data_IF_193929767450
#
_entry.id   IF_193929767450
#
_cell.length_a   1.000
_cell.length_b   1.000
_cell.length_c   1.000
_cell.angle_alpha   90.00
_cell.angle_beta   90.00
_cell.angle_gamma   90.00
#
_symmetry.space_group_name_H-M   'P 1'
#
loop_
_entity.id
_entity.type
_entity.pdbx_description
1 polymer ?
#
# COMPACT_ATOMS: atom_id res chain seq x y z
N UNK A 1 -22.31 -31.02 7.68
CA UNK A 1 -20.91 -31.69 7.95
C UNK A 1 -21.05 -31.02 9.18
N UNK A 2 -21.01 -32.36 10.05
CA UNK A 2 -21.30 -32.39 11.82
C UNK A 2 -20.05 -31.57 12.67
N UNK A 3 -21.09 -30.89 13.12
CA UNK A 3 -19.92 -29.90 14.22
C UNK A 3 -19.51 -30.78 15.91
N UNK A 4 -18.49 -31.19 15.43
CA UNK A 4 -17.74 -31.94 16.86
C UNK A 4 -17.58 -31.15 18.06
N UNK A 5 -19.02 -31.47 18.81
CA UNK A 5 -19.01 -30.48 20.23
C UNK A 5 -17.85 -30.30 20.98
N UNK A 6 -16.76 -30.70 21.36
CA UNK A 6 -15.42 -31.10 22.01
C UNK A 6 -14.08 -30.03 21.55
N UNK A 7 -14.29 -29.72 20.10
CA UNK A 7 -13.51 -29.09 19.34
C UNK A 7 -13.32 -27.61 19.54
N UNK A 8 -12.76 -27.19 20.60
CA UNK A 8 -12.39 -25.78 21.10
C UNK A 8 -11.98 -25.13 19.96
N UNK A 9 -12.54 -24.31 18.28
CA UNK A 9 -11.05 -23.73 17.79
C UNK A 9 -10.85 -22.79 18.31
N UNK A 10 -9.34 -22.53 18.89
CA UNK A 10 -9.20 -20.86 18.72
C UNK A 10 -8.82 -20.48 17.42
N UNK A 11 -9.00 -18.87 17.04
CA UNK A 11 -8.72 -18.20 15.76
C UNK A 11 -7.32 -17.84 16.02
N UNK A 12 -6.57 -18.37 14.46
CA UNK A 12 -5.17 -18.01 14.34
C UNK A 12 -4.81 -17.14 14.72
N UNK A 13 -3.72 -16.52 14.97
CA UNK A 13 -2.92 -15.46 15.96
C UNK A 13 -3.07 -14.50 14.33
N UNK A 14 -2.84 -14.87 12.85
CA UNK A 14 -2.52 -14.18 11.74
C UNK A 14 -4.36 -13.34 11.38
N UNK A 15 -5.33 -13.95 11.65
CA UNK A 15 -6.67 -14.21 11.66
C UNK A 15 -6.65 -12.71 12.58
N UNK A 16 -6.69 -12.92 14.12
CA UNK A 16 -6.78 -12.16 14.65
C UNK A 16 -6.11 -10.60 14.76
N UNK A 17 -4.99 -10.45 14.26
CA UNK A 17 -4.48 -9.70 13.72
C UNK A 17 -4.93 -9.14 12.87
N UNK A 18 -5.34 -9.68 11.77
CA UNK A 18 -6.22 -8.96 10.69
C UNK A 18 -7.50 -8.10 10.66
N UNK A 19 -8.25 -9.19 11.84
CA UNK A 19 -9.81 -8.33 12.53
C UNK A 19 -9.05 -7.31 13.18
N UNK A 20 -8.11 -6.95 13.84
CA UNK A 20 -7.66 -5.69 14.51
C UNK A 20 -7.01 -4.72 13.54
N UNK A 21 -6.51 -4.93 12.80
CA UNK A 21 -6.41 -3.98 11.38
C UNK A 21 -7.04 -3.58 10.72
N UNK A 22 -8.79 -4.59 10.49
CA UNK A 22 -9.74 -3.99 9.93
C UNK A 22 -10.41 -2.74 11.48
N UNK A 23 -10.58 -3.18 12.16
CA UNK A 23 -11.25 -2.46 13.29
C UNK A 23 -10.22 -0.89 13.18
N UNK A 24 -9.12 -1.16 13.70
CA UNK A 24 -8.55 0.33 12.68
C UNK A 24 -8.66 1.00 11.64
N UNK A 25 -8.95 0.78 10.81
CA UNK A 25 -8.94 0.77 8.90
C UNK A 25 -10.76 1.48 9.29
N UNK A 26 -11.39 1.54 10.13
CA UNK A 26 -12.67 2.13 10.34
C UNK A 26 -12.36 3.61 11.13
N UNK A 27 -11.14 4.11 11.71
CA UNK A 27 -10.64 5.34 12.20
C UNK A 27 -10.55 5.82 10.80
N UNK A 28 -11.17 7.25 10.91
CA UNK A 28 -11.64 8.28 9.92
C UNK A 28 -10.00 8.49 9.22
N UNK A 29 -9.00 8.90 9.88
CA UNK A 29 -7.43 9.60 9.58
C UNK A 29 -6.95 8.30 8.82
N UNK A 30 -7.03 7.07 9.95
CA UNK A 30 -6.60 5.51 9.22
C UNK A 30 -7.12 5.29 7.70
N UNK A 31 -8.12 4.98 7.86
CA UNK A 31 -8.91 4.98 6.59
C UNK A 31 -8.48 6.02 5.27
N UNK A 32 -8.53 7.11 5.72
CA UNK A 32 -7.83 8.54 4.89
C UNK A 32 -6.40 7.90 3.91
N UNK A 33 -6.08 7.48 5.47
CA UNK A 33 -4.53 7.37 4.97
C UNK A 33 -4.28 6.08 3.84
N UNK A 34 -5.14 5.20 4.48
CA UNK A 34 -5.13 4.13 3.67
C UNK A 34 -5.49 4.08 2.28
N UNK A 35 -6.57 5.14 2.00
CA UNK A 35 -7.04 5.19 0.10
C UNK A 35 -5.84 6.09 -0.09
N UNK A 36 -5.43 7.07 0.51
CA UNK A 36 -4.08 8.05 -0.09
C UNK A 36 -2.91 6.70 -0.40
N UNK A 37 -2.35 5.87 0.14
CA UNK A 37 -1.37 4.79 0.04
C UNK A 37 -1.97 4.42 -1.13
N UNK A 38 -3.18 3.58 -1.33
CA UNK A 38 -3.72 2.46 -2.67
C UNK A 38 -3.68 3.93 -3.49
N UNK A 39 -3.57 4.93 -3.64
CA UNK A 39 -3.94 5.82 -4.61
C UNK A 39 -2.19 6.02 -5.37
N UNK A 40 -1.22 6.17 -4.83
CA UNK A 40 0.13 6.36 -4.74
C UNK A 40 0.50 5.13 -5.38
N UNK A 41 0.03 3.65 -4.53
CA UNK A 41 0.54 2.61 -5.00
C UNK A 41 -0.23 2.23 -6.65
N UNK A 42 -1.44 2.65 -6.92
CA UNK A 42 -2.18 1.92 -7.89
C UNK A 42 -1.53 3.26 -9.35
N UNK A 43 -1.65 4.34 -9.29
CA UNK A 43 -0.62 5.44 -9.56
C UNK A 43 0.73 4.86 -10.33
N UNK A 44 1.48 4.22 -9.06
CA UNK A 44 2.78 4.31 -9.80
C UNK A 44 3.08 2.56 -10.24
N UNK A 45 2.26 2.03 -10.24
CA UNK A 45 1.92 0.34 -10.37
C UNK A 45 1.15 0.17 -12.25
N UNK A 46 0.26 1.28 -12.25
CA UNK A 46 -0.19 1.22 -13.55
C UNK A 46 0.26 1.98 -14.64
N UNK A 47 1.12 2.83 -14.26
CA UNK A 47 2.24 3.63 -15.59
C UNK A 47 3.46 2.74 -15.57
N UNK A 48 4.15 2.36 -16.03
CA UNK A 48 5.35 1.51 -16.29
C UNK A 48 6.37 2.30 -16.53
N UNK A 49 6.25 4.05 -16.79
CA UNK A 49 7.30 4.80 -16.92
C UNK A 49 7.60 5.48 -15.22
N UNK A 50 6.48 6.01 -14.72
CA UNK A 50 6.42 6.27 -13.51
C UNK A 50 6.89 4.71 -12.19
N UNK A 51 6.57 3.64 -12.50
CA UNK A 51 7.32 2.51 -11.81
C UNK A 51 8.60 2.64 -12.02
N UNK A 52 9.21 2.61 -13.33
CA UNK A 52 10.71 2.56 -13.54
C UNK A 52 11.32 3.91 -12.59
N UNK A 53 10.83 4.85 -12.99
CA UNK A 53 11.50 6.13 -12.11
C UNK A 53 11.31 5.74 -10.58
N UNK A 54 10.23 5.63 -10.19
CA UNK A 54 10.09 5.16 -8.95
C UNK A 54 11.83 4.09 -8.35
N UNK A 55 11.61 2.93 -9.04
CA UNK A 55 13.02 1.44 -9.08
C UNK A 55 13.98 2.69 -9.02
N UNK A 56 14.15 3.96 -9.87
CA UNK A 56 15.38 4.30 -10.09
C UNK A 56 15.37 5.12 -8.56
N UNK A 57 14.63 6.23 -8.74
CA UNK A 57 15.16 6.63 -7.50
C UNK A 57 15.12 6.00 -6.05
N UNK A 58 14.55 4.87 -5.85
CA UNK A 58 13.85 4.70 -4.63
C UNK A 58 15.20 3.26 -4.14
N UNK A 59 16.08 3.25 -4.92
CA UNK A 59 17.10 1.79 -4.94
C UNK A 59 16.14 0.64 -4.82
N UNK A 60 15.42 0.73 -6.07
CA UNK A 60 14.16 -0.77 -6.13
C UNK A 60 13.95 -0.98 -5.04
N UNK A 61 13.07 -0.40 -4.19
CA UNK A 61 11.81 -0.63 -3.24
C UNK A 61 10.82 -1.14 -4.07
N UNK A 62 9.77 -1.65 -3.20
CA UNK A 62 8.81 -2.51 -3.48
C UNK A 62 7.72 -1.31 -2.62
N UNK A 63 6.77 -1.01 -3.10
CA UNK A 63 5.41 -0.28 -2.46
C UNK A 63 4.69 -1.46 -1.86
N UNK A 64 4.47 -2.27 -2.83
CA UNK A 64 3.05 -2.98 -2.26
C UNK A 64 3.86 -4.56 -2.01
N UNK A 65 3.70 -5.01 -0.14
CA UNK A 65 4.48 -6.29 0.39
C UNK A 65 3.33 -7.35 0.28
N UNK A 66 2.80 -7.83 -0.51
CA UNK A 66 2.13 -8.87 -0.48
C UNK A 66 2.22 -9.73 0.82
N UNK A 67 1.24 -10.05 1.62
CA UNK A 67 0.73 -10.52 3.30
C UNK A 67 -0.29 -11.78 2.94
N UNK A 68 -0.48 -12.61 3.62
CA UNK A 68 -1.26 -13.43 3.64
C UNK A 68 -2.46 -12.71 3.71
N UNK A 69 -2.66 -11.87 4.59
CA UNK A 69 -3.97 -10.68 5.17
C UNK A 69 -3.89 -9.47 3.79
N UNK A 70 -5.04 -9.31 3.67
CA UNK A 70 -5.49 -8.34 2.92
C UNK A 70 -4.86 -6.84 3.71
N UNK A 71 -5.59 -6.45 5.17
CA UNK A 71 -5.35 -5.57 5.49
C UNK A 71 -3.93 -5.49 5.96
N UNK A 72 -2.88 -6.34 6.44
CA UNK A 72 -2.07 -5.68 6.72
C UNK A 72 -0.59 -5.80 5.17
N UNK A 73 -1.31 -5.84 4.31
CA UNK A 73 -0.66 -5.88 2.84
C UNK A 73 -1.26 -4.36 2.68
N UNK A 74 -1.76 -3.62 2.84
CA UNK A 74 -2.22 -1.68 2.75
C UNK A 74 -1.19 -1.00 3.87
N UNK A 75 -1.23 -1.64 5.13
CA UNK A 75 -0.69 -0.75 6.22
C UNK A 75 0.91 -1.42 5.54
N UNK A 76 1.56 -2.23 5.63
CA UNK A 76 2.87 -1.94 4.85
C UNK A 76 3.02 -1.38 3.30
N UNK A 77 2.16 -1.35 2.64
CA UNK A 77 2.65 -0.22 1.77
C UNK A 77 2.34 1.08 2.30
N UNK A 78 1.64 1.53 3.02
CA UNK A 78 2.07 2.92 4.06
C UNK A 78 3.22 3.37 4.63
N UNK A 79 3.73 2.12 5.33
CA UNK A 79 5.38 2.08 5.97
C UNK A 79 5.91 1.92 4.92
N UNK A 80 5.88 1.28 3.37
CA UNK A 80 6.92 1.28 2.34
C UNK A 80 6.98 2.77 1.61
N UNK A 81 5.90 3.45 2.03
CA UNK A 81 5.43 4.91 1.13
C UNK A 81 6.16 5.70 1.99
N UNK A 82 6.50 5.55 3.35
CA UNK A 82 7.11 6.27 4.35
C UNK A 82 8.47 6.47 4.55
N UNK A 83 9.23 5.23 4.33
CA UNK A 83 10.30 4.51 3.78
C UNK A 83 11.04 4.91 2.82
N UNK A 84 10.15 5.04 1.70
CA UNK A 84 10.37 5.59 0.22
C UNK A 84 10.02 7.45 0.03
N UNK A 85 9.61 7.73 0.93
CA UNK A 85 9.52 9.00 1.11
C UNK A 85 10.01 10.15 0.22
N UNK A 86 11.25 10.17 0.22
CA UNK A 86 12.26 11.09 -0.40
C UNK A 86 12.18 11.05 -2.08
N UNK A 87 12.00 9.23 -2.25
CA UNK A 87 12.28 8.96 -4.05
C UNK A 87 10.60 9.09 -4.77
N UNK A 88 9.60 9.24 -3.58
CA UNK A 88 8.44 9.49 -4.28
C UNK A 88 8.16 10.75 -4.55
N UNK A 89 8.90 11.92 -3.44
CA UNK A 89 9.05 13.36 -3.83
C UNK A 89 10.29 13.61 -4.97
N UNK A 90 10.95 12.75 -5.31
CA UNK A 90 11.97 12.82 -6.27
C UNK A 90 11.17 13.03 -7.61
N UNK A 91 10.79 11.60 -7.43
CA UNK A 91 9.94 11.34 -8.92
C UNK A 91 9.24 12.11 -9.35
N UNK A 92 8.11 13.09 -8.24
CA UNK A 92 6.94 14.17 -8.67
C UNK A 92 7.83 15.34 -9.13
N UNK A 93 9.34 15.54 -9.22
CA UNK A 93 10.02 17.08 -9.04
C UNK A 93 11.24 16.90 -10.14
N UNK A 94 10.82 15.19 -10.88
CA UNK A 94 12.36 15.49 -11.53
C UNK A 94 11.55 15.59 -12.97
N UNK A 95 12.82 16.02 -14.26
CA UNK A 95 12.34 16.67 -15.41
C UNK A 95 11.36 15.71 -16.25
N UNK A 96 11.79 14.41 -15.73
CA UNK A 96 11.48 13.16 -16.39
C UNK A 96 9.94 12.98 -16.26
N UNK A 97 9.06 13.25 -15.22
CA UNK A 97 7.99 13.36 -14.52
C UNK A 97 7.48 15.09 -15.36
N UNK A 98 7.80 16.52 -15.13
CA UNK A 98 7.88 17.85 -15.51
C UNK A 98 7.02 17.48 -16.86
N UNK A 99 7.87 16.25 -17.70
CA UNK A 99 7.76 16.72 -19.43
C UNK A 99 7.01 15.43 -20.12
N UNK A 100 6.41 14.85 -18.62
CA UNK A 100 5.21 13.60 -19.10
C UNK A 100 4.17 14.08 -19.34
N UNK A 101 3.33 13.48 -20.30
CA UNK A 101 1.76 13.88 -20.34
C UNK A 101 0.87 14.07 -18.92
N UNK A 102 0.94 12.70 -18.14
CA UNK A 102 0.80 12.89 -17.11
C UNK A 102 0.61 13.58 -16.10
N UNK A 103 1.94 14.43 -16.32
CA UNK A 103 2.30 15.91 -15.48
C UNK A 103 1.05 16.86 -15.30
N UNK A 104 0.73 17.02 -17.13
CA UNK A 104 -0.25 18.08 -17.56
C UNK A 104 -1.76 17.71 -17.66
N UNK A 105 -2.06 16.41 -17.02
CA UNK A 105 -3.33 16.14 -16.63
C UNK A 105 -4.07 16.68 -15.80
N UNK A 106 -5.03 17.34 -16.32
CA UNK A 106 -5.97 17.81 -14.99
C UNK A 106 -7.11 17.05 -13.79
N UNK A 107 -6.88 16.84 -13.00
CA UNK A 107 -7.34 16.26 -12.03
C UNK A 107 -9.24 16.21 -12.38
#
# INVERSE_FOLDING_TARGET
MDKRKHLVRIPCAAHNIDIMLEEFSEIKIVKETLEEARLVSRFTYNHSKILFLFREHSKKKVIIRPVITRFATDYLAVDSIRESEYAIKRLFTCEEWLNDRLSKSSA
#
